data_IF_868880250641
#
_entry.id   IF_868880250641
#
_cell.length_a   1.000
_cell.length_b   1.000
_cell.length_c   1.000
_cell.angle_alpha   90.00
_cell.angle_beta   90.00
_cell.angle_gamma   90.00
#
_symmetry.space_group_name_H-M   'P 1'
#
loop_
_entity.id
_entity.type
_entity.pdbx_description
1 polymer ?
#
# COMPACT_ATOMS: atom_id res chain seq x y z
N UNK A 1 22.90 -97.29 -30.24
CA UNK A 1 22.63 -97.18 -28.38
C UNK A 1 23.57 -96.22 -28.19
N UNK A 2 23.37 -94.76 -29.26
CA UNK A 2 23.89 -93.40 -28.68
C UNK A 2 23.58 -92.40 -28.99
N UNK A 3 21.97 -92.10 -28.98
CA UNK A 3 21.11 -90.77 -29.23
C UNK A 3 20.15 -90.42 -28.42
N UNK A 4 19.99 -91.24 -26.95
CA UNK A 4 19.33 -90.64 -26.05
C UNK A 4 19.77 -90.52 -25.06
N UNK A 5 21.18 -89.55 -24.08
CA UNK A 5 21.49 -89.69 -23.13
C UNK A 5 21.52 -88.04 -23.43
N UNK A 6 21.67 -87.15 -24.24
CA UNK A 6 21.73 -85.65 -24.66
C UNK A 6 20.28 -85.20 -23.55
N UNK A 7 19.16 -85.53 -24.01
CA UNK A 7 18.03 -84.68 -23.82
C UNK A 7 17.53 -84.75 -22.84
N UNK A 8 17.93 -85.16 -21.50
CA UNK A 8 17.95 -85.30 -20.50
C UNK A 8 18.77 -84.17 -19.27
N UNK A 9 19.77 -83.67 -20.05
CA UNK A 9 20.64 -82.84 -19.33
C UNK A 9 20.06 -80.84 -19.81
N UNK A 10 19.25 -81.66 -20.78
CA UNK A 10 18.88 -79.52 -20.97
C UNK A 10 17.74 -79.07 -20.53
N UNK A 11 16.87 -79.70 -19.05
CA UNK A 11 15.98 -79.30 -18.59
C UNK A 11 15.77 -79.20 -17.19
N UNK A 12 17.71 -79.84 -16.71
CA UNK A 12 17.26 -79.03 -15.47
C UNK A 12 18.27 -77.60 -15.13
N UNK A 13 18.62 -76.56 -16.42
CA UNK A 13 19.18 -75.48 -15.70
C UNK A 13 18.18 -74.56 -16.07
N UNK A 14 16.96 -74.94 -16.25
CA UNK A 14 15.87 -73.61 -16.68
C UNK A 14 15.10 -73.39 -15.71
N UNK A 15 15.07 -74.15 -14.77
CA UNK A 15 14.30 -73.70 -13.22
C UNK A 15 15.52 -72.85 -11.79
N UNK A 16 16.43 -72.79 -12.71
CA UNK A 16 17.49 -71.69 -11.29
C UNK A 16 17.53 -70.17 -11.75
N UNK A 17 16.93 -69.69 -12.64
CA UNK A 17 16.89 -68.64 -13.25
C UNK A 17 15.87 -67.25 -12.59
N UNK A 18 14.88 -68.13 -12.50
CA UNK A 18 13.40 -67.06 -12.08
C UNK A 18 13.48 -66.78 -10.77
N UNK A 19 14.11 -67.84 -9.51
CA UNK A 19 13.69 -67.48 -8.49
C UNK A 19 15.34 -66.56 -7.14
N UNK A 20 15.97 -66.22 -8.34
CA UNK A 20 17.13 -65.48 -8.15
C UNK A 20 16.47 -63.64 -8.60
N UNK A 21 15.74 -63.61 -9.73
CA UNK A 21 15.31 -62.36 -10.04
C UNK A 21 14.07 -61.75 -9.23
N UNK A 22 13.69 -62.47 -8.71
CA UNK A 22 12.83 -61.88 -7.65
C UNK A 22 13.03 -61.07 -6.73
N UNK A 23 14.38 -62.03 -5.75
CA UNK A 23 14.76 -61.66 -4.57
C UNK A 23 15.72 -60.19 -4.69
N UNK A 24 16.11 -60.17 -6.10
CA UNK A 24 17.15 -59.22 -6.54
C UNK A 24 16.38 -57.76 -6.48
N UNK A 25 14.92 -58.21 -7.31
CA UNK A 25 14.37 -57.04 -7.77
C UNK A 25 13.46 -56.73 -6.36
N UNK A 26 12.71 -57.39 -5.19
CA UNK A 26 12.41 -56.86 -4.06
C UNK A 26 13.03 -56.35 -3.53
N UNK A 27 14.35 -56.66 -2.78
CA UNK A 27 15.66 -56.00 -2.50
C UNK A 27 15.75 -54.70 -3.04
N UNK A 28 15.63 -54.27 -4.11
CA UNK A 28 16.34 -53.29 -5.10
C UNK A 28 15.31 -52.56 -4.75
N UNK A 29 14.00 -52.85 -4.93
CA UNK A 29 12.60 -52.29 -4.51
C UNK A 29 12.66 -51.40 -3.30
N UNK A 30 13.12 -52.46 -1.90
CA UNK A 30 12.78 -52.18 -1.30
C UNK A 30 14.24 -50.83 -0.57
N UNK A 31 15.25 -51.19 -1.22
CA UNK A 31 16.67 -50.03 -0.95
C UNK A 31 16.00 -48.78 -1.53
N UNK A 32 15.30 -48.90 -2.81
CA UNK A 32 14.62 -47.30 -3.45
C UNK A 32 13.39 -46.67 -2.75
N UNK A 33 12.58 -47.81 -1.69
CA UNK A 33 11.92 -47.29 -1.01
C UNK A 33 12.48 -46.44 0.37
N UNK A 34 13.38 -46.88 0.89
CA UNK A 34 13.97 -46.31 2.33
C UNK A 34 15.19 -45.01 1.74
N UNK A 35 15.21 -45.21 0.66
CA UNK A 35 16.23 -43.50 -0.16
C UNK A 35 15.26 -42.63 -0.37
N UNK A 36 13.89 -42.37 -1.05
CA UNK A 36 12.90 -42.08 -1.60
C UNK A 36 11.83 -41.51 -0.51
N UNK A 37 11.79 -41.80 0.50
CA UNK A 37 10.02 -41.48 1.21
C UNK A 37 11.09 -40.80 2.30
N UNK A 38 10.51 -39.18 2.58
CA UNK A 38 10.58 -38.34 3.52
C UNK A 38 9.64 -38.42 4.30
N UNK A 39 9.80 -38.57 5.78
CA UNK A 39 8.65 -38.40 6.83
C UNK A 39 8.72 -36.96 7.36
N UNK A 40 7.89 -36.73 7.54
CA UNK A 40 7.74 -35.25 8.89
C UNK A 40 6.64 -35.35 10.04
N UNK A 41 6.92 -34.63 10.87
CA UNK A 41 6.20 -35.13 12.01
C UNK A 41 5.22 -34.33 12.29
N UNK A 42 4.01 -35.28 12.32
CA UNK A 42 2.70 -33.98 12.27
C UNK A 42 2.66 -33.13 13.84
N UNK A 43 2.56 -31.57 13.48
CA UNK A 43 2.62 -30.53 14.93
C UNK A 43 1.55 -29.80 14.81
N UNK A 44 0.90 -28.97 15.99
CA UNK A 44 0.11 -28.58 16.20
C UNK A 44 0.67 -27.15 15.65
N UNK A 45 -0.27 -26.62 14.85
CA UNK A 45 0.23 -25.28 14.96
C UNK A 45 -1.46 -24.64 15.26
N UNK A 46 -1.10 -22.72 15.83
CA UNK A 46 -2.27 -22.34 15.23
C UNK A 46 -2.89 -22.16 13.71
N UNK A 47 -3.93 -22.42 13.59
CA UNK A 47 -4.37 -22.09 12.79
C UNK A 47 -5.73 -20.82 12.89
N UNK A 48 -5.10 -19.53 11.96
CA UNK A 48 -6.39 -18.29 11.85
C UNK A 48 -6.93 -18.71 10.76
N UNK A 49 -8.00 -18.41 10.56
CA UNK A 49 -8.89 -17.58 8.98
C UNK A 49 -8.01 -16.72 8.90
N UNK A 50 -7.29 -16.83 7.33
CA UNK A 50 -6.59 -15.58 7.10
C UNK A 50 -7.43 -15.04 5.53
N UNK A 51 -8.16 -13.82 5.93
CA UNK A 51 -9.01 -13.55 4.70
C UNK A 51 -8.13 -12.74 3.13
N UNK A 52 -7.97 -12.74 2.63
CA UNK A 52 -7.13 -11.92 1.33
C UNK A 52 -8.42 -11.18 0.57
N UNK A 53 -8.01 -10.20 0.91
CA UNK A 53 -8.56 -8.47 0.26
C UNK A 53 -7.88 -8.45 -0.82
N UNK A 54 -8.52 -7.22 -1.72
CA UNK A 54 -7.81 -7.05 -2.96
C UNK A 54 -7.88 -5.37 -3.03
N UNK A 55 -7.10 -4.47 -3.17
CA UNK A 55 -7.51 -3.04 -2.82
C UNK A 55 -6.32 -2.25 -3.32
N UNK A 56 -6.11 -1.12 -3.42
CA UNK A 56 -5.22 0.11 -3.91
C UNK A 56 -4.38 0.86 -2.96
N UNK A 57 -3.10 1.39 -3.33
CA UNK A 57 -2.54 2.34 -2.46
C UNK A 57 -2.96 3.47 -3.06
N UNK A 58 -3.42 4.41 -1.86
CA UNK A 58 -3.56 5.47 -2.15
C UNK A 58 -2.74 6.86 -1.05
N UNK A 59 -2.80 8.21 -1.80
CA UNK A 59 -2.58 9.36 -0.82
C UNK A 59 -3.24 9.09 0.40
N UNK A 60 -2.61 9.54 1.77
CA UNK A 60 -3.03 9.58 2.55
C UNK A 60 -3.41 10.88 2.48
N UNK A 61 -4.74 11.36 2.23
CA UNK A 61 -5.52 12.87 2.45
C UNK A 61 -5.50 14.36 3.41
N UNK A 62 -4.58 13.29 4.87
CA UNK A 62 -4.27 14.31 5.82
C UNK A 62 -2.81 14.61 5.05
N UNK A 63 -2.23 14.33 4.73
CA UNK A 63 -0.85 14.39 3.82
C UNK A 63 -0.76 15.01 2.19
N UNK A 64 -2.41 15.61 1.48
CA UNK A 64 -2.53 16.22 0.44
C UNK A 64 -2.31 17.39 0.82
N UNK A 65 -2.01 18.41 -0.07
CA UNK A 65 -2.61 19.63 -0.55
C UNK A 65 -2.47 20.23 -1.95
N UNK A 66 -3.91 20.68 -2.11
CA UNK A 66 -4.59 21.31 -2.85
C UNK A 66 -3.96 22.66 -3.23
N UNK A 67 -2.86 22.95 -4.26
CA UNK A 67 -2.54 24.19 -4.92
C UNK A 67 -3.42 25.07 -5.87
N UNK A 68 -4.58 26.20 -5.38
CA UNK A 68 -4.99 26.79 -5.89
C UNK A 68 -4.73 28.41 -6.60
N UNK A 69 -5.22 28.26 -7.42
CA UNK A 69 -4.61 29.70 -8.46
C UNK A 69 -5.45 31.34 -7.55
N UNK A 70 -4.45 31.83 -7.05
CA UNK A 70 -4.86 32.72 -6.56
C UNK A 70 -5.41 33.82 -6.69
N UNK A 71 -5.26 34.27 -8.45
CA UNK A 71 -5.77 34.74 -9.48
C UNK A 71 -6.05 34.80 -10.97
N UNK A 72 -6.97 35.27 -11.45
CA UNK A 72 -7.66 35.26 -13.23
C UNK A 72 -5.94 35.28 -13.81
N UNK A 73 -5.20 35.10 -14.80
CA UNK A 73 -4.84 35.28 -15.46
C UNK A 73 -3.75 34.00 -16.58
N UNK A 74 -2.75 34.18 -16.78
CA UNK A 74 -1.85 33.38 -17.86
C UNK A 74 -0.88 33.20 -17.30
N UNK A 75 -0.67 31.32 -17.51
CA UNK A 75 0.63 30.55 -16.45
C UNK A 75 1.48 30.75 -17.52
N UNK A 76 3.15 30.82 -16.79
CA UNK A 76 4.38 30.83 -17.22
C UNK A 76 5.46 30.15 -16.06
N UNK A 77 6.32 29.68 -16.64
CA UNK A 77 7.63 29.14 -15.72
C UNK A 77 7.01 28.38 -15.18
N UNK A 78 6.27 27.50 -15.68
CA UNK A 78 5.29 25.81 -15.13
C UNK A 78 6.53 24.88 -15.42
N UNK A 79 7.11 24.42 -14.37
CA UNK A 79 8.43 23.89 -14.81
C UNK A 79 8.00 22.03 -14.02
N UNK A 80 7.25 22.10 -13.32
CA UNK A 80 6.90 20.46 -12.55
C UNK A 80 5.96 19.62 -13.40
N UNK A 81 6.00 18.21 -13.48
CA UNK A 81 5.83 17.56 -13.94
C UNK A 81 4.60 16.64 -12.95
N UNK A 82 3.71 15.74 -13.22
CA UNK A 82 3.17 14.88 -12.24
C UNK A 82 4.05 13.69 -12.25
N UNK A 83 4.53 13.61 -10.62
CA UNK A 83 5.38 12.64 -10.09
C UNK A 83 7.16 13.42 -9.62
N UNK A 84 6.85 14.48 -9.78
CA UNK A 84 7.79 15.31 -9.72
C UNK A 84 7.89 15.48 -8.49
N UNK A 85 9.49 15.68 -7.30
CA UNK A 85 9.63 15.85 -5.92
C UNK A 85 9.72 17.25 -6.04
N UNK A 86 8.90 17.92 -4.96
CA UNK A 86 8.81 19.62 -4.65
C UNK A 86 9.11 19.63 -3.38
N UNK A 87 9.80 20.85 -2.92
CA UNK A 87 10.17 20.94 -1.42
C UNK A 87 9.19 22.48 -1.23
N UNK A 88 8.80 22.36 0.14
CA UNK A 88 7.88 23.56 0.91
C UNK A 88 8.51 24.81 0.05
N UNK A 89 7.99 25.86 0.04
CA UNK A 89 8.13 27.45 -0.97
C UNK A 89 8.47 26.84 -1.99
N UNK A 90 9.17 26.13 -2.60
CA UNK A 90 9.52 25.89 -4.66
C UNK A 90 8.44 26.48 -4.96
N UNK A 91 8.46 27.56 -5.77
CA UNK A 91 8.23 28.14 -7.17
C UNK A 91 7.69 27.49 -8.05
N UNK A 92 6.69 26.90 -7.90
CA UNK A 92 5.92 25.94 -9.35
C UNK A 92 5.75 26.81 -10.45
N UNK A 93 4.75 27.98 -10.71
CA UNK A 93 4.26 28.09 -11.96
C UNK A 93 4.24 30.26 -11.15
N UNK A 94 3.89 30.65 -12.41
CA UNK A 94 4.03 32.18 -12.02
C UNK A 94 3.02 32.81 -12.98
N UNK A 95 2.03 33.28 -12.42
CA UNK A 95 0.74 33.90 -13.15
C UNK A 95 0.66 35.35 -13.49
N UNK A 96 0.58 36.16 -14.65
CA UNK A 96 0.58 36.98 -15.06
C UNK A 96 -0.64 37.24 -14.96
N UNK A 97 -1.49 38.52 -13.95
CA UNK A 97 -2.60 38.78 -13.81
C UNK A 97 -3.22 40.59 -13.92
N UNK A 98 -3.98 40.57 -14.41
CA UNK A 98 -4.55 42.36 -13.77
C UNK A 98 -4.69 42.40 -12.84
N UNK A 99 -5.14 41.98 -11.90
CA UNK A 99 -5.48 41.86 -10.53
C UNK A 99 -4.71 42.24 -9.41
N UNK A 100 -3.38 41.13 -10.03
CA UNK A 100 -1.95 41.48 -9.51
C UNK A 100 -1.34 42.82 -9.93
N UNK A 101 -1.69 43.32 -10.84
CA UNK A 101 -1.07 44.41 -11.22
C UNK A 101 -1.94 45.74 -10.60
N UNK A 102 -3.07 45.90 -10.54
CA UNK A 102 -3.66 46.76 -10.25
C UNK A 102 -3.57 46.66 -8.12
N UNK A 103 -3.10 45.31 -7.65
CA UNK A 103 -2.98 45.31 -6.17
C UNK A 103 -1.28 46.04 -6.13
N UNK A 104 0.04 45.73 -7.42
CA UNK A 104 0.86 46.89 -6.89
C UNK A 104 0.94 48.24 -6.88
N UNK A 105 -0.04 48.60 -8.11
CA UNK A 105 -0.50 50.11 -7.82
C UNK A 105 -1.28 50.02 -6.73
N UNK A 106 -2.37 49.45 -5.89
CA UNK A 106 -2.83 49.83 -4.61
C UNK A 106 -1.50 49.82 -3.55
N UNK A 107 -0.76 49.15 -3.90
CA UNK A 107 0.26 48.81 -2.76
C UNK A 107 1.34 50.32 -2.65
N UNK A 108 1.69 50.87 -3.79
CA UNK A 108 2.31 51.69 -4.07
C UNK A 108 1.94 52.88 -3.85
N UNK A 109 0.23 52.78 -3.92
CA UNK A 109 -0.87 54.56 -3.65
C UNK A 109 -0.29 54.29 -2.05
N UNK A 110 -0.38 53.54 -1.17
CA UNK A 110 -0.73 53.51 0.20
C UNK A 110 0.51 53.82 -0.08
N UNK A 111 1.48 52.90 0.19
CA UNK A 111 3.29 53.87 0.22
C UNK A 111 3.40 55.40 0.22
N UNK A 112 2.86 55.68 -0.57
CA UNK A 112 3.21 56.93 -0.99
C UNK A 112 2.21 57.81 -0.11
N UNK A 113 1.32 57.54 0.15
CA UNK A 113 0.42 58.12 0.93
C UNK A 113 0.85 57.84 3.01
N UNK A 114 0.89 56.86 3.13
CA UNK A 114 1.87 56.53 4.09
C UNK A 114 2.91 57.63 4.91
N UNK A 115 3.91 57.71 3.42
CA UNK A 115 5.28 58.52 3.77
C UNK A 115 4.73 59.89 3.49
N UNK A 116 3.73 60.30 3.04
CA UNK A 116 3.23 61.80 3.08
C UNK A 116 2.48 62.16 4.35
N UNK A 117 1.35 61.10 5.36
CA UNK A 117 1.17 61.32 6.39
C UNK A 117 2.16 61.35 7.60
N UNK A 118 3.44 60.87 7.36
CA UNK A 118 4.68 60.77 8.13
C UNK A 118 4.80 62.34 7.75
N UNK A 119 5.69 62.48 7.01
CA UNK A 119 6.16 64.08 6.78
C UNK A 119 5.45 64.91 7.43
N UNK A 120 3.96 64.94 7.37
CA UNK A 120 3.16 65.71 7.62
C UNK A 120 2.96 65.89 8.99
N UNK A 121 2.73 64.67 9.64
CA UNK A 121 3.33 64.22 11.45
C UNK A 121 3.92 64.75 11.79
N UNK A 122 5.33 64.89 11.09
CA UNK A 122 6.69 65.61 11.34
C UNK A 122 6.75 66.64 11.52
N UNK A 123 6.65 67.64 10.65
CA UNK A 123 6.04 68.79 10.16
C UNK A 123 5.09 69.57 11.64
N UNK A 124 3.95 69.20 11.58
CA UNK A 124 3.10 69.42 12.42
C UNK A 124 3.82 69.30 13.96
N UNK A 125 4.53 68.66 14.52
CA UNK A 125 5.06 67.91 15.45
C UNK A 125 6.16 69.12 15.34
N UNK A 126 7.11 69.41 15.07
CA UNK A 126 8.22 70.79 14.73
C UNK A 126 7.62 71.99 15.03
N UNK A 127 6.60 72.29 13.94
CA UNK A 127 5.91 73.60 14.33
C UNK A 127 4.61 73.72 16.11
N UNK A 128 4.07 72.66 16.64
CA UNK A 128 4.05 72.95 17.76
C UNK A 128 5.15 73.15 18.80
N UNK A 129 6.42 72.79 18.96
CA UNK A 129 7.33 72.65 19.67
C UNK A 129 7.31 74.22 19.48
N UNK A 130 7.54 74.65 18.27
CA UNK A 130 7.49 76.51 17.88
C UNK A 130 6.43 77.02 18.59
N UNK A 131 5.68 76.33 18.61
CA UNK A 131 4.32 77.34 19.12
C UNK A 131 3.32 77.79 18.03
N UNK A 132 3.51 77.42 17.27
CA UNK A 132 2.94 77.74 15.99
C UNK A 132 1.39 76.91 15.37
N UNK A 133 1.09 75.58 15.97
CA UNK A 133 -0.05 74.79 15.56
C UNK A 133 -0.37 74.41 16.98
N UNK A 134 -1.42 73.95 17.32
CA UNK A 134 -2.29 73.02 18.60
C UNK A 134 -1.70 71.99 18.16
N UNK A 135 -1.61 71.44 19.79
CA UNK A 135 -2.07 69.83 20.21
C UNK A 135 -2.26 68.95 19.38
N UNK A 136 -3.85 69.63 19.30
CA UNK A 136 -5.53 69.05 18.07
C UNK A 136 -4.20 68.98 16.75
N UNK A 137 -4.25 69.86 16.20
CA UNK A 137 -3.44 69.54 14.79
C UNK A 137 -2.24 68.49 14.70
N UNK A 138 -1.65 68.30 15.99
CA UNK A 138 -0.65 67.46 16.27
C UNK A 138 -1.25 65.91 16.29
N UNK A 139 -2.17 65.89 17.10
CA UNK A 139 -3.16 64.57 17.57
C UNK A 139 -3.82 63.99 15.54
N UNK A 140 -4.24 65.23 15.44
CA UNK A 140 -5.14 64.65 13.89
C UNK A 140 -4.55 64.13 13.21
N UNK A 141 -3.03 64.66 12.85
CA UNK A 141 -1.67 63.99 11.77
C UNK A 141 -1.34 63.28 12.17
N UNK A 142 -1.26 62.58 13.50
CA UNK A 142 -1.34 61.59 13.77
C UNK A 142 -1.89 60.15 13.48
N UNK A 143 -3.37 60.73 14.46
CA UNK A 143 -4.45 59.82 13.72
C UNK A 143 -4.56 59.15 12.53
N UNK A 144 -4.33 60.56 11.46
CA UNK A 144 -4.32 60.33 9.75
C UNK A 144 -2.74 59.28 9.66
N UNK A 145 -1.61 59.51 10.38
CA UNK A 145 -0.55 58.39 10.22
C UNK A 145 -0.81 57.49 10.52
N UNK A 146 -1.51 56.79 11.21
CA UNK A 146 -1.90 55.82 11.75
C UNK A 146 -3.03 54.81 10.87
N UNK A 147 -3.97 55.81 10.01
CA UNK A 147 -4.98 54.99 9.64
C UNK A 147 -4.36 54.43 8.17
N UNK A 148 -3.36 55.09 7.55
CA UNK A 148 -2.11 55.36 6.25
C UNK A 148 -1.41 53.74 6.45
N UNK A 149 -1.10 53.49 7.98
CA UNK A 149 -0.26 52.50 7.65
C UNK A 149 -1.18 51.36 8.40
N UNK A 150 -2.01 51.35 8.75
CA UNK A 150 -3.36 50.36 8.97
C UNK A 150 -3.66 49.64 7.40
N UNK A 151 -4.16 50.96 6.41
CA UNK A 151 -4.33 50.50 4.99
C UNK A 151 -3.68 49.47 4.76
N UNK A 152 -1.79 50.16 4.50
CA UNK A 152 -0.71 49.91 3.61
C UNK A 152 -0.49 48.05 4.22
N UNK A 153 -0.68 48.09 5.90
CA UNK A 153 -0.29 46.57 6.36
C UNK A 153 -1.63 45.69 5.92
N UNK A 154 -2.78 46.29 5.72
CA UNK A 154 -3.50 45.65 5.11
C UNK A 154 -3.48 44.99 3.34
N UNK A 155 -3.11 46.02 3.03
CA UNK A 155 -2.76 45.36 1.31
C UNK A 155 -1.64 44.51 1.62
N UNK A 156 -0.62 44.85 2.24
CA UNK A 156 0.92 43.95 2.42
C UNK A 156 0.49 42.82 3.01
N UNK A 157 -0.46 42.43 3.52
CA UNK A 157 -1.12 41.56 4.50
C UNK A 157 -1.95 40.30 3.19
N UNK A 158 -2.28 41.06 2.10
CA UNK A 158 -3.61 40.63 1.21
C UNK A 158 -2.16 40.36 0.17
N UNK A 159 -1.19 40.69 -0.14
CA UNK A 159 -0.54 40.64 -1.66
C UNK A 159 -0.02 39.15 -0.55
N UNK A 160 0.65 38.98 0.76
CA UNK A 160 1.04 37.90 1.13
C UNK A 160 0.75 36.48 1.09
N UNK A 161 -1.06 36.47 1.20
CA UNK A 161 -1.64 35.49 1.07
C UNK A 161 -2.24 34.98 -0.01
N UNK A 162 -1.73 36.18 -1.05
CA UNK A 162 -2.46 35.46 -2.57
C UNK A 162 -1.05 35.42 -3.49
N UNK A 163 0.24 35.84 -3.09
CA UNK A 163 1.62 35.27 -3.18
C UNK A 163 1.78 36.59 -4.43
N UNK A 164 0.91 38.23 -4.46
CA UNK A 164 1.57 38.97 -5.39
C UNK A 164 2.97 39.15 -5.31
N UNK A 165 3.53 39.53 -6.67
CA UNK A 165 4.94 39.54 -6.71
C UNK A 165 5.14 41.28 -7.31
N UNK A 166 5.74 41.78 -7.30
CA UNK A 166 6.18 43.33 -8.41
C UNK A 166 6.06 43.88 -9.16
N UNK A 167 5.40 42.69 -10.12
CA UNK A 167 5.38 42.87 -11.59
C UNK A 167 4.05 42.13 -12.53
N UNK A 168 2.98 42.47 -11.45
CA UNK A 168 1.78 41.48 -12.37
C UNK A 168 1.84 40.56 -12.07
N UNK A 169 2.62 39.93 -11.13
CA UNK A 169 2.79 38.07 -10.99
C UNK A 169 2.29 38.34 -9.45
N UNK A 170 1.35 36.88 -9.91
CA UNK A 170 0.89 35.89 -8.61
C UNK A 170 1.92 34.49 -9.03
N UNK A 171 2.99 34.50 -7.49
CA UNK A 171 3.81 33.30 -7.66
C UNK A 171 3.69 32.02 -7.24
N UNK A 172 2.74 30.67 -7.81
CA UNK A 172 2.22 29.84 -7.31
C UNK A 172 3.58 28.72 -5.97
N UNK A 173 3.61 28.40 -5.02
CA UNK A 173 4.54 27.64 -4.16
C UNK A 173 4.12 26.57 -3.85
N UNK A 174 4.72 25.36 -3.47
CA UNK A 174 4.28 24.42 -2.71
C UNK A 174 4.00 24.68 -2.04
N UNK A 175 3.27 24.75 -0.98
CA UNK A 175 2.62 24.45 0.75
C UNK A 175 3.82 23.50 1.42
N UNK A 176 3.92 22.20 0.99
CA UNK A 176 4.96 21.15 1.92
C UNK A 176 5.84 20.43 0.44
N UNK A 177 6.35 20.23 1.13
CA UNK A 177 7.52 19.09 0.72
C UNK A 177 7.04 18.05 0.15
N UNK A 178 6.86 17.07 -0.83
CA UNK A 178 6.08 16.05 -1.51
C UNK A 178 6.42 16.01 -2.74
N UNK A 179 5.65 15.34 -3.71
CA UNK A 179 5.04 14.73 -5.06
C UNK A 179 4.02 15.37 -5.64
N UNK A 180 4.26 16.18 -6.51
CA UNK A 180 2.78 16.63 -7.55
C UNK A 180 2.13 15.02 -7.71
N UNK A 181 0.56 15.09 -7.51
CA UNK A 181 0.11 14.31 -7.60
C UNK A 181 -0.81 14.54 -8.98
N UNK A 182 -1.31 15.43 -9.09
CA UNK A 182 -2.19 16.00 -9.88
C UNK A 182 -1.90 17.27 -10.57
N UNK A 183 -1.84 17.50 -11.97
CA UNK A 183 -1.87 18.94 -12.98
C UNK A 183 -2.49 19.17 -13.46
N UNK A 184 -3.37 20.47 -13.26
CA UNK A 184 -4.94 21.20 -13.73
C UNK A 184 -4.67 22.40 -14.70
N UNK A 185 -2.81 22.96 -14.52
CA UNK A 185 -2.46 23.66 -15.41
C UNK A 185 -1.30 23.76 -16.08
N UNK A 186 -1.14 24.33 -17.38
CA UNK A 186 -0.56 24.69 -18.90
C UNK A 186 0.55 25.86 -18.70
N UNK A 187 1.80 25.56 -19.23
CA UNK A 187 2.16 27.12 -19.74
C UNK A 187 1.39 27.45 -20.39
N UNK A 188 1.45 28.58 -20.77
CA UNK A 188 0.70 29.69 -22.03
C UNK A 188 -0.97 29.66 -21.21
N UNK A 189 -1.35 28.74 -20.89
CA UNK A 189 -2.83 28.45 -20.77
C UNK A 189 -3.55 29.95 -19.88
N UNK A 190 -4.60 30.36 -20.03
CA UNK A 190 -4.93 31.29 -19.30
C UNK A 190 -6.09 30.31 -18.47
N UNK A 191 -5.90 30.74 -16.66
CA UNK A 191 -6.73 29.96 -16.10
C UNK A 191 -7.17 31.06 -15.06
N UNK A 192 -8.59 30.53 -14.33
CA UNK A 192 -9.00 31.30 -13.60
C UNK A 192 -9.51 30.69 -12.19
N UNK A 193 -9.76 31.60 -11.31
CA UNK A 193 -10.13 31.12 -9.96
C UNK A 193 -11.63 30.29 -10.22
N UNK A 194 -12.82 30.74 -10.78
CA UNK A 194 -14.17 30.35 -10.73
C UNK A 194 -14.08 29.59 -11.91
N UNK A 195 -12.92 28.53 -12.27
CA UNK A 195 -12.79 27.51 -13.18
C UNK A 195 -14.00 26.65 -13.12
N UNK A 196 -13.94 25.03 -13.71
CA UNK A 196 -14.34 24.59 -13.68
C UNK A 196 -14.21 23.39 -12.58
N UNK A 197 -12.83 23.51 -12.06
CA UNK A 197 -11.72 22.63 -11.74
C UNK A 197 -12.00 23.45 -10.19
N UNK A 198 -12.87 24.18 -9.67
CA UNK A 198 -12.91 25.25 -8.60
C UNK A 198 -11.17 25.78 -8.24
N UNK A 199 -10.70 26.03 -9.37
CA UNK A 199 -8.82 26.93 -9.27
C UNK A 199 -7.99 25.82 -9.27
N UNK A 200 -7.99 24.64 -8.89
CA UNK A 200 -7.20 23.34 -8.25
C UNK A 200 -6.24 23.68 -9.49
N UNK A 201 -4.89 24.03 -9.21
CA UNK A 201 -3.56 24.21 -9.77
C UNK A 201 -2.99 22.84 -9.88
N UNK A 202 -2.56 22.33 -8.79
CA UNK A 202 -1.73 21.19 -8.85
C UNK A 202 -2.41 20.25 -7.41
N UNK A 203 -1.78 19.26 -7.14
CA UNK A 203 -2.28 18.35 -5.92
C UNK A 203 -0.90 17.99 -5.87
N UNK A 204 -0.45 18.11 -4.40
CA UNK A 204 0.83 17.95 -4.03
C UNK A 204 0.59 16.69 -2.66
N UNK A 205 1.15 15.91 -2.69
CA UNK A 205 0.85 14.69 -1.80
C UNK A 205 2.62 14.36 -0.72
N UNK A 206 2.30 14.31 0.15
CA UNK A 206 3.88 13.51 1.29
C UNK A 206 3.36 12.19 1.29
N UNK A 207 4.78 11.36 0.39
CA UNK A 207 4.33 10.07 0.40
C UNK A 207 4.89 9.25 1.82
N UNK A 208 5.41 9.59 2.58
CA UNK A 208 6.14 9.18 3.68
C UNK A 208 5.06 8.09 4.19
N UNK A 209 3.73 8.72 4.10
CA UNK A 209 2.76 7.54 4.56
C UNK A 209 2.07 7.27 3.90
N UNK A 210 1.14 6.11 3.63
CA UNK A 210 0.31 5.83 2.37
C UNK A 210 -0.93 5.06 3.11
N UNK A 211 -1.64 5.31 2.57
CA UNK A 211 -2.97 4.20 3.00
C UNK A 211 -3.13 3.13 1.90
N UNK A 212 -3.83 2.03 2.15
CA UNK A 212 -4.00 0.76 1.52
C UNK A 212 -5.86 1.27 1.39
N UNK A 213 -6.47 1.31 0.32
CA UNK A 213 -8.06 0.93 0.33
C UNK A 213 -8.33 -0.50 -0.15
N UNK A 214 -8.66 -1.34 0.66
CA UNK A 214 -9.14 -2.25 0.15
C UNK A 214 -10.60 -2.86 0.75
N UNK A 215 -10.85 -3.61 -0.62
CA UNK A 215 -12.70 -3.92 -0.33
C UNK A 215 -12.71 -5.50 0.01
N UNK A 216 -14.43 -5.00 0.95
CA UNK A 216 -14.11 -6.25 1.87
C UNK A 216 -15.50 -6.94 0.89
N UNK A 217 -15.49 -7.98 0.84
CA UNK A 217 -17.26 -8.72 0.16
C UNK A 217 -18.00 -8.50 1.29
N UNK A 218 -19.41 -8.42 1.08
CA UNK A 218 -20.80 -8.77 2.38
C UNK A 218 -20.78 -9.50 2.98
N UNK A 219 -19.76 -10.85 2.56
CA UNK A 219 -19.63 -11.94 3.47
C UNK A 219 -18.65 -12.06 4.48
N UNK A 220 -17.99 -11.77 4.04
CA UNK A 220 -16.57 -11.38 5.21
C UNK A 220 -16.77 -10.22 6.25
N UNK A 221 -17.61 -9.04 6.02
CA UNK A 221 -17.85 -7.60 6.90
C UNK A 221 -17.63 -8.23 8.51
N UNK A 222 -18.52 -9.29 8.40
CA UNK A 222 -18.67 -9.72 10.17
C UNK A 222 -17.21 -10.31 10.41
N UNK A 223 -15.64 -10.76 9.90
CA UNK A 223 -14.74 -11.23 10.13
C UNK A 223 -13.99 -9.93 10.12
N UNK A 224 -14.08 -8.82 9.90
CA UNK A 224 -13.44 -7.61 9.93
C UNK A 224 -13.70 -6.65 11.06
N UNK A 225 -12.64 -6.66 11.49
CA UNK A 225 -12.59 -5.91 12.91
C UNK A 225 -11.58 -4.69 12.92
N UNK A 226 -11.81 -3.48 13.67
CA UNK A 226 -11.03 -2.16 13.44
C UNK A 226 -9.75 -2.70 14.29
N UNK A 227 -8.18 -2.34 14.18
CA UNK A 227 -7.09 -2.68 14.36
C UNK A 227 -6.82 -4.39 14.54
N UNK A 228 -7.22 -5.06 13.76
CA UNK A 228 -6.97 -6.22 13.16
C UNK A 228 -5.37 -5.84 12.18
N UNK A 229 -4.62 -6.73 12.56
CA UNK A 229 -3.30 -6.82 11.96
C UNK A 229 -3.34 -7.72 10.51
N UNK A 230 -3.01 -7.00 9.75
CA UNK A 230 -2.58 -7.38 8.34
C UNK A 230 -1.39 -7.41 7.87
N UNK A 231 -1.03 -8.22 6.87
CA UNK A 231 0.19 -8.11 6.28
C UNK A 231 -0.21 -7.27 4.67
N UNK A 232 0.67 -6.94 3.96
CA UNK A 232 0.16 -6.45 2.40
C UNK A 232 1.41 -6.56 1.26
N UNK A 233 1.23 -7.24 0.36
CA UNK A 233 1.93 -7.27 -0.94
C UNK A 233 1.39 -6.93 -1.56
N UNK A 234 2.73 -6.49 -2.55
CA UNK A 234 2.16 -5.92 -4.11
C UNK A 234 2.72 -6.46 -5.21
N UNK A 235 2.55 -6.90 -6.40
CA UNK A 235 2.43 -7.51 -7.65
C UNK A 235 4.35 -6.59 -8.12
N UNK A 236 4.85 -5.36 -7.70
CA UNK A 236 5.81 -4.52 -7.87
C UNK A 236 6.72 -5.19 -7.26
N UNK A 237 6.58 -5.76 -6.35
CA UNK A 237 7.76 -5.94 -5.48
C UNK A 237 7.94 -6.95 -4.38
N UNK A 238 7.87 -8.23 -5.55
CA UNK A 238 7.67 -9.89 -5.33
C UNK A 238 8.40 -10.07 -4.29
N UNK A 239 7.95 -10.85 -2.70
CA UNK A 239 8.71 -11.17 -1.36
C UNK A 239 8.63 -10.38 -1.00
N UNK A 240 8.26 -8.96 -1.07
CA UNK A 240 8.29 -7.42 0.26
C UNK A 240 6.67 -7.82 0.94
N UNK A 241 6.92 -8.00 1.98
CA UNK A 241 5.96 -7.71 2.76
C UNK A 241 5.65 -6.62 3.74
N UNK A 242 4.64 -6.10 3.51
CA UNK A 242 4.51 -4.39 4.36
C UNK A 242 2.89 -4.85 5.69
N UNK A 243 3.75 -4.79 6.61
CA UNK A 243 2.63 -4.96 7.64
C UNK A 243 2.08 -3.83 8.38
N UNK A 244 1.11 -3.35 8.97
CA UNK A 244 -0.04 -2.94 9.21
C UNK A 244 -1.61 -3.28 10.23
N UNK A 245 -2.14 -2.13 10.09
CA UNK A 245 -3.29 -2.76 10.76
C UNK A 245 -4.89 -1.50 9.69
N UNK A 246 -5.92 -2.68 10.46
CA UNK A 246 -6.78 -1.59 9.64
C UNK A 246 -6.72 -0.61 11.02
N UNK A 247 -7.08 0.57 10.22
CA UNK A 247 -7.51 1.79 11.31
C UNK A 247 -8.46 2.53 10.86
N UNK A 248 -9.09 2.11 9.65
CA UNK A 248 -10.53 2.31 9.79
C UNK A 248 -11.54 1.13 8.90
N UNK A 249 -12.65 1.34 9.17
CA UNK A 249 -13.75 0.33 8.53
C UNK A 249 -14.98 1.63 7.97
N UNK A 250 -15.19 1.32 6.58
CA UNK A 250 -16.35 2.60 6.64
C UNK A 250 -17.24 1.70 6.68
N UNK A 251 -18.39 2.34 7.16
CA UNK A 251 -20.04 2.25 7.33
C UNK A 251 -20.95 1.92 6.53
N UNK A 252 -20.37 1.90 5.09
CA UNK A 252 -21.20 2.02 3.74
C UNK A 252 -20.59 1.07 2.87
N UNK A 253 -21.56 0.34 2.10
CA UNK A 253 -21.62 -0.60 0.75
C UNK A 253 -21.51 0.14 0.01
N UNK A 254 -20.54 0.27 -0.80
CA UNK A 254 -20.41 0.24 -2.65
C UNK A 254 -21.61 -0.42 -2.80
N UNK A 255 -22.55 0.62 -3.80
CA UNK A 255 -23.73 0.02 -4.55
C UNK A 255 -22.78 -0.75 -5.48
N UNK A 256 -22.64 -0.36 -6.27
CA UNK A 256 -21.89 -1.21 -7.68
C UNK A 256 -20.72 -2.27 -7.09
N UNK A 257 -20.06 -2.12 -6.35
CA UNK A 257 -19.13 -3.44 -6.19
C UNK A 257 -19.41 -4.09 -5.06
N UNK A 258 -20.82 -4.11 -4.60
CA UNK A 258 -21.55 -4.36 -3.20
C UNK A 258 -20.25 -5.06 -2.33
N UNK A 259 -19.14 -4.05 -1.99
CA UNK A 259 -18.25 -4.00 -1.29
C UNK A 259 -17.83 -2.92 0.19
N UNK A 260 -17.13 -3.46 1.12
CA UNK A 260 -17.18 -2.63 2.34
C UNK A 260 -16.07 -2.25 1.73
N UNK A 261 -15.19 -1.11 2.40
CA UNK A 261 -13.84 -0.42 1.88
C UNK A 261 -13.39 -0.48 3.49
N UNK A 262 -12.35 -0.99 3.31
CA UNK A 262 -11.28 -0.49 4.92
C UNK A 262 -10.39 0.05 4.34
N UNK A 263 -9.34 0.66 5.50
CA UNK A 263 -8.34 1.68 5.50
C UNK A 263 -7.31 0.92 6.54
N UNK A 264 -6.13 1.22 5.46
CA UNK A 264 -5.17 0.16 6.57
C UNK A 264 -3.90 1.71 5.93
N UNK A 265 -3.04 2.15 7.35
CA UNK A 265 -2.24 3.07 6.95
C UNK A 265 -0.71 2.26 7.14
N UNK A 266 0.01 2.41 6.14
CA UNK A 266 1.37 2.07 6.30
C UNK A 266 2.85 3.12 6.21
N UNK A 267 3.84 2.80 6.55
CA UNK A 267 4.91 3.39 6.67
C UNK A 267 5.39 3.31 5.08
N UNK A 268 5.50 4.44 4.61
CA UNK A 268 6.17 4.12 3.39
C UNK A 268 7.80 5.53 3.14
N UNK A 269 8.24 5.20 4.52
CA UNK A 269 9.76 5.81 4.74
C UNK A 269 10.54 5.51 3.41
N UNK A 270 10.55 4.39 2.85
CA UNK A 270 11.26 4.04 1.76
C UNK A 270 10.68 4.61 0.77
N UNK A 271 9.68 4.91 -0.04
CA UNK A 271 9.19 5.51 -1.12
C UNK A 271 8.88 4.03 -2.13
N UNK A 272 8.74 2.92 -1.41
CA UNK A 272 8.45 2.33 -2.63
C UNK A 272 7.16 2.18 -2.96
N UNK A 273 6.19 2.12 -2.03
CA UNK A 273 4.55 2.06 -2.19
C UNK A 273 4.30 3.19 -2.62
N UNK A 274 3.65 3.54 -4.23
CA UNK A 274 3.25 4.35 -5.33
C UNK A 274 1.20 4.46 -5.26
N UNK A 275 1.52 5.64 -4.88
CA UNK A 275 -0.48 5.98 -5.54
C UNK A 275 -0.72 5.08 -6.32
N UNK A 276 -1.78 4.47 -6.31
CA UNK A 276 -2.18 3.77 -8.13
C UNK A 276 -2.06 2.23 -8.21
N UNK A 277 -0.69 2.01 -7.04
CA UNK A 277 -0.11 0.58 -7.28
C UNK A 277 -1.42 -0.14 -6.76
N UNK A 278 -1.94 -1.65 -7.30
CA UNK A 278 -2.45 -2.83 -6.52
C UNK A 278 -1.59 -3.11 -5.33
N UNK A 279 -2.58 -3.75 -4.68
CA UNK A 279 -2.24 -4.32 -3.12
C UNK A 279 -2.56 -5.62 -2.73
N UNK A 280 -2.37 -6.58 -2.43
CA UNK A 280 -3.31 -7.66 -2.21
C UNK A 280 -3.27 -7.38 -0.59
N UNK A 281 -3.94 -7.27 0.66
CA UNK A 281 -4.25 -7.48 2.00
C UNK A 281 -4.69 -8.86 2.58
N UNK A 282 -4.01 -9.21 3.37
CA UNK A 282 -4.11 -10.36 4.31
C UNK A 282 -4.30 -9.90 5.34
N UNK A 283 -5.39 -10.32 6.16
CA UNK A 283 -6.17 -10.28 7.44
C UNK A 283 -5.87 -11.28 8.53
N UNK A 284 -5.66 -10.98 9.63
CA UNK A 284 -5.43 -12.29 10.58
C UNK A 284 -7.32 -12.33 11.00
N UNK A 285 -8.06 -13.07 10.56
CA UNK A 285 -9.20 -12.78 11.13
C UNK A 285 -9.72 -13.04 13.13
N UNK A 286 -8.53 -13.63 13.37
CA UNK A 286 -8.73 -13.58 14.71
C UNK A 286 -9.76 -14.10 15.50
N UNK A 287 -10.56 -14.89 14.94
CA UNK A 287 -11.87 -15.61 15.26
C UNK A 287 -11.12 -17.35 15.77
N UNK A 288 -10.99 -16.94 16.60
CA UNK A 288 -10.43 -18.61 17.55
C UNK A 288 -9.35 -19.13 16.59
N UNK A 289 -7.93 -18.84 16.93
CA UNK A 289 -6.65 -19.87 17.06
C UNK A 289 -6.79 -21.13 16.99
N UNK A 290 -7.60 -21.91 16.23
CA UNK A 290 -7.99 -23.40 16.51
C UNK A 290 -6.65 -23.79 16.46
N UNK A 291 -6.22 -24.91 17.23
CA UNK A 291 -4.46 -25.29 16.98
C UNK A 291 -5.04 -26.85 16.28
N UNK A 292 -4.77 -26.60 14.52
CA UNK A 292 -4.66 -27.89 14.08
C UNK A 292 -3.28 -28.47 13.66
N UNK A 293 -3.57 -29.63 13.47
CA UNK A 293 -2.10 -30.29 12.58
C UNK A 293 -1.78 -29.74 11.59
N UNK A 294 -0.53 -28.97 10.99
CA UNK A 294 0.12 -28.65 9.64
C UNK A 294 0.87 -29.90 9.63
N UNK A 295 0.92 -30.15 7.74
CA UNK A 295 1.87 -31.06 7.27
C UNK A 295 2.16 -30.43 6.05
N UNK A 296 3.22 -31.02 5.57
CA UNK A 296 3.36 -30.16 4.52
C UNK A 296 2.38 -30.63 3.27
N UNK A 297 2.08 -29.51 2.27
CA UNK A 297 0.60 -29.42 0.91
C UNK A 297 1.46 -30.54 0.07
N UNK A 298 2.30 -31.04 -0.07
CA UNK A 298 3.00 -32.09 -0.67
C UNK A 298 2.57 -33.44 -0.24
N UNK A 299 2.38 -33.52 1.37
CA UNK A 299 2.31 -34.83 1.95
C UNK A 299 0.52 -35.16 1.56
N UNK A 300 -0.36 -34.37 1.01
CA UNK A 300 -1.86 -34.57 0.89
C UNK A 300 -1.70 -35.45 -0.51
N UNK A 301 -2.46 -36.45 -0.46
CA UNK A 301 -3.18 -36.95 -1.77
C UNK A 301 -4.81 -37.05 -2.15
N UNK A 302 -5.06 -36.71 -3.13
CA UNK A 302 -6.64 -36.58 -3.31
C UNK A 302 -6.84 -37.71 -4.52
N UNK A 303 -7.75 -38.12 -3.90
CA UNK A 303 -8.43 -40.00 -4.52
C UNK A 303 -10.07 -39.86 -4.08
N UNK A 304 -10.50 -40.56 -5.32
CA UNK A 304 -11.58 -40.83 -4.91
C UNK A 304 -13.00 -39.74 -4.36
N UNK A 305 -12.10 -38.45 -4.73
CA UNK A 305 -13.14 -37.66 -3.90
C UNK A 305 -12.96 -36.88 -2.52
N UNK A 306 -11.69 -37.82 -2.04
CA UNK A 306 -11.25 -37.60 -0.59
C UNK A 306 -10.03 -37.18 0.04
N UNK A 307 -9.58 -36.28 0.73
CA UNK A 307 -8.26 -36.17 1.13
C UNK A 307 -7.89 -37.18 1.74
N UNK A 308 -6.25 -37.48 1.10
CA UNK A 308 -5.37 -38.63 2.13
C UNK A 308 -4.25 -38.69 2.34
N UNK A 309 -3.82 -39.46 3.31
CA UNK A 309 -2.24 -39.09 3.47
C UNK A 309 -1.61 -40.43 3.92
N UNK A 310 -0.26 -40.55 3.83
CA UNK A 310 0.17 -41.67 3.76
C UNK A 310 1.04 -41.41 5.14
N UNK A 311 0.60 -42.02 6.42
CA UNK A 311 1.07 -42.24 7.59
C UNK A 311 2.33 -43.51 7.85
N UNK A 312 3.49 -42.88 8.33
CA UNK A 312 4.44 -44.26 8.93
C UNK A 312 4.18 -44.54 10.33
N UNK A 313 3.72 -45.86 10.42
CA UNK A 313 3.59 -46.28 11.49
C UNK A 313 5.28 -46.46 12.39
N UNK A 314 6.18 -46.68 11.55
CA UNK A 314 7.92 -46.94 11.99
C UNK A 314 8.43 -48.23 11.29
N UNK A 315 9.51 -48.68 11.22
CA UNK A 315 9.92 -49.94 10.56
C UNK A 315 9.45 -49.93 9.38
N UNK A 316 9.33 -49.06 8.54
CA UNK A 316 9.01 -49.15 6.88
C UNK A 316 7.25 -49.58 6.87
N UNK A 317 6.55 -49.71 7.50
CA UNK A 317 5.16 -49.91 7.51
C UNK A 317 3.98 -48.11 7.38
N UNK A 318 3.80 -48.46 6.29
CA UNK A 318 2.99 -47.59 5.93
C UNK A 318 1.37 -48.03 5.30
N UNK A 319 0.88 -46.76 5.97
CA UNK A 319 -0.59 -47.06 5.93
C UNK A 319 -1.54 -45.85 5.27
N UNK A 320 -3.00 -45.93 4.09
CA UNK A 320 -3.60 -44.87 4.15
C UNK A 320 -4.68 -44.14 4.93
N UNK A 321 -4.21 -43.10 5.30
CA UNK A 321 -5.52 -42.58 6.50
C UNK A 321 -6.41 -41.39 5.32
N UNK A 322 -7.64 -41.49 5.84
CA UNK A 322 -8.50 -40.51 5.48
C UNK A 322 -8.37 -39.17 6.21
N UNK A 323 -8.28 -37.87 5.40
CA UNK A 323 -8.31 -36.78 6.20
C UNK A 323 -8.88 -35.56 6.10
N UNK A 324 -9.80 -34.78 6.86
CA UNK A 324 -10.35 -33.71 6.29
C UNK A 324 -9.53 -32.37 6.30
N UNK A 325 -9.18 -31.97 5.21
CA UNK A 325 -8.48 -30.73 5.13
C UNK A 325 -9.09 -29.43 5.56
N UNK A 326 -9.19 -28.47 6.47
CA UNK A 326 -9.61 -27.33 6.39
C UNK A 326 -9.20 -25.81 5.43
N UNK A 327 -7.86 -26.00 5.53
CA UNK A 327 -7.38 -25.46 4.16
C UNK A 327 -5.72 -25.74 3.26
N UNK A 328 -5.55 -25.91 2.30
CA UNK A 328 -4.06 -26.26 1.43
C UNK A 328 -3.67 -25.08 1.12
N UNK A 329 -2.45 -24.38 1.82
CA UNK A 329 -1.85 -23.80 1.35
C UNK A 329 -0.69 -23.76 0.28
N UNK A 330 0.31 -23.43 -0.25
CA UNK A 330 1.40 -23.38 -1.03
C UNK A 330 2.05 -24.50 -0.43
N UNK A 331 3.18 -24.29 0.97
CA UNK A 331 3.78 -24.91 1.76
C UNK A 331 2.74 -25.79 2.64
N UNK A 332 1.98 -25.91 3.35
CA UNK A 332 1.30 -26.38 4.37
C UNK A 332 -0.10 -26.43 4.15
N UNK A 333 -0.22 -27.53 4.96
CA UNK A 333 -1.98 -27.77 5.11
C UNK A 333 -2.15 -27.89 6.56
N UNK A 334 -3.52 -27.63 6.59
CA UNK A 334 -3.94 -27.67 7.89
C UNK A 334 -5.48 -28.34 7.78
N UNK A 335 -5.03 -29.81 9.06
CA UNK A 335 -5.76 -31.25 8.98
C UNK A 335 -7.01 -30.45 10.10
N UNK A 336 -8.34 -30.31 9.64
CA UNK A 336 -9.16 -30.06 10.97
C UNK A 336 -9.65 -31.48 11.76
N UNK A 337 -9.16 -32.99 11.01
CA UNK A 337 -9.94 -33.83 11.67
C UNK A 337 -8.63 -35.32 10.67
N UNK A 338 -8.54 -36.19 11.16
CA UNK A 338 -8.06 -37.54 10.84
C UNK A 338 -6.36 -37.35 11.04
N UNK A 339 -6.10 -36.61 11.93
CA UNK A 339 -4.11 -36.99 12.28
C UNK A 339 -4.53 -36.79 13.32
N UNK A 340 -3.63 -37.26 14.29
CA UNK A 340 -2.81 -36.68 15.38
C UNK A 340 -1.46 -35.97 15.79
N UNK A 341 -1.54 -35.30 16.72
CA UNK A 341 0.41 -34.34 16.89
C UNK A 341 0.98 -35.89 16.94
N UNK A 342 2.19 -35.51 16.30
CA UNK A 342 3.49 -36.51 16.56
C UNK A 342 3.54 -37.42 15.74
N UNK A 343 2.47 -38.28 14.68
CA UNK A 343 2.52 -38.98 13.75
C UNK A 343 3.38 -38.28 13.02
N UNK A 344 3.40 -39.69 12.06
CA UNK A 344 4.92 -39.33 11.08
C UNK A 344 3.71 -39.25 9.48
N UNK A 345 4.17 -38.25 8.41
CA UNK A 345 3.18 -38.30 7.42
C UNK A 345 4.56 -38.24 6.60
N UNK A 346 4.48 -39.19 5.13
CA UNK A 346 4.84 -39.14 4.17
C UNK A 346 4.90 -37.77 3.65
N UNK A 347 6.01 -36.89 3.55
CA UNK A 347 6.43 -35.72 2.88
C UNK A 347 6.86 -35.62 1.55
N UNK A 348 7.45 -36.71 1.13
CA UNK A 348 7.80 -36.66 -0.42
C UNK A 348 7.39 -37.74 -1.02
N UNK A 349 7.09 -37.74 -2.17
CA UNK A 349 6.78 -38.73 -2.73
C UNK A 349 5.14 -39.45 -2.26
N UNK A 350 4.21 -38.70 -2.09
CA UNK A 350 3.34 -39.22 -1.32
C UNK A 350 2.32 -40.11 -2.26
N UNK A 351 2.28 -39.53 -3.28
CA UNK A 351 1.08 -40.12 -4.44
C UNK A 351 1.91 -41.67 -4.69
N UNK A 352 3.17 -41.61 -4.72
CA UNK A 352 3.43 -42.77 -5.22
C UNK A 352 3.60 -43.92 -4.39
N UNK A 353 4.07 -43.67 -2.99
CA UNK A 353 3.89 -44.72 -1.86
C UNK A 353 2.08 -45.21 -1.60
N UNK A 354 1.23 -43.72 -1.73
CA UNK A 354 -0.05 -43.93 -1.72
C UNK A 354 -0.56 -45.12 -2.71
N UNK A 355 -0.04 -44.90 -4.10
CA UNK A 355 -0.58 -46.27 -5.30
C UNK A 355 -0.49 -47.44 -4.84
N UNK A 356 1.26 -47.25 -4.40
CA UNK A 356 1.51 -48.80 -3.77
C UNK A 356 0.99 -49.59 -2.90
N UNK A 357 0.31 -49.01 -2.25
CA UNK A 357 -0.54 -49.34 -1.00
C UNK A 357 -1.81 -49.71 -1.24
N UNK A 358 -2.51 -49.31 -2.73
CA UNK A 358 -3.87 -49.77 -3.35
C UNK A 358 -3.88 -50.96 -4.32
N UNK A 359 -2.86 -51.25 -4.32
CA UNK A 359 -2.51 -52.83 -5.24
C UNK A 359 -2.06 -53.73 -3.88
N UNK A 360 -2.22 -54.23 -2.98
CA UNK A 360 -2.63 -54.81 -2.30
C UNK A 360 -4.10 -55.16 -1.92
#
# INVERSE_FOLDING_TARGET
MRKNIILLAGLLCLASCTLKDDKAQHNAYESLRNKVVETTPVKLHAYGEELTLNGDVSCDEALVRKVFIPCSGRVSGLTVEVGDRVSAGQQLAIIHSEEAADYNKGIADADAQTKMAERDYQMKQDMHQSGMVSEKEVAEAREQLIMSIAERNRLSAVGGINGFGGKATAVLRSPISGYVTAKNIYNDSYVSQDGSDGGEALEIANLHRVWVIADVYESDIAKIRQGAAVTVTTMAYDGQVFSGHIDKVYRILDNESKTMKVRITLDNSRGLLRPGMFATVHVATGSGSKTMCRIPAKAIVFDGGGDYVVVDDGNGHYHRQSVKTEHVGQDYAYIASGLRPGERVVSNNALLVFNTLGNE
#
